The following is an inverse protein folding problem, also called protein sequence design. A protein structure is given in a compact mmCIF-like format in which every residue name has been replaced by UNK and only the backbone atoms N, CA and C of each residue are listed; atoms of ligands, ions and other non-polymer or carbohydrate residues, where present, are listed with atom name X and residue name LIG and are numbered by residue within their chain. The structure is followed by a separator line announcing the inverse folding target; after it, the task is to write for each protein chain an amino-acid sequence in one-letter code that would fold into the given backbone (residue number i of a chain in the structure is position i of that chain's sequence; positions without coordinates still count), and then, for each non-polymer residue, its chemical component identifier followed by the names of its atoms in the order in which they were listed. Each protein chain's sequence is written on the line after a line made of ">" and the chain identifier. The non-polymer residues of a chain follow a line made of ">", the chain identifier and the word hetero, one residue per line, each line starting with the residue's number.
data_IF_583947948676
#
_entry.id   IF_583947948676
#
_cell.length_a   1.000
_cell.length_b   1.000
_cell.length_c   1.000
_cell.angle_alpha   90.00
_cell.angle_beta   90.00
_cell.angle_gamma   90.00
#
_symmetry.space_group_name_H-M   'P 1'
#
loop_
_entity.id
_entity.type
_entity.pdbx_description
1 polymer ?
#
# COMPACT_ATOMS: atom_id res chain seq x y z
N UNK A 1 21.00 13.65 -2.47
CA UNK A 1 21.15 14.02 -3.50
C UNK A 1 21.98 15.58 -3.46
N UNK A 2 21.85 16.96 -3.23
CA UNK A 2 22.50 17.74 -3.43
C UNK A 2 22.88 18.18 -1.97
N UNK A 3 23.26 17.14 -0.96
CA UNK A 3 23.98 17.17 0.45
C UNK A 3 25.78 16.88 -0.60
N UNK A 4 25.77 16.41 -1.45
CA UNK A 4 26.88 15.84 -2.09
C UNK A 4 27.95 16.94 -2.42
N UNK A 5 27.40 17.92 -3.35
CA UNK A 5 28.01 19.03 -3.89
C UNK A 5 28.66 19.95 -3.06
N UNK A 6 28.19 20.13 -1.63
CA UNK A 6 28.48 21.20 -0.15
C UNK A 6 30.50 20.26 -0.05
N UNK A 7 30.42 19.21 0.10
CA UNK A 7 31.17 18.53 0.34
C UNK A 7 32.73 18.17 -0.57
N UNK A 8 33.01 18.63 -1.27
CA UNK A 8 33.55 18.35 -2.71
C UNK A 8 35.12 17.92 -2.00
N UNK A 9 35.71 18.42 -0.70
CA UNK A 9 36.94 18.77 -0.21
C UNK A 9 37.05 17.14 0.09
N UNK A 10 36.19 16.26 0.62
CA UNK A 10 36.01 15.37 1.49
C UNK A 10 35.15 14.50 0.75
N UNK A 11 36.31 13.10 -0.11
CA UNK A 11 35.79 12.49 -1.05
C UNK A 11 34.85 11.57 -0.24
N UNK A 12 35.35 10.82 1.04
CA UNK A 12 34.42 9.67 1.60
C UNK A 12 32.93 10.46 1.91
N UNK A 13 33.09 11.41 2.22
CA UNK A 13 31.70 12.22 2.56
C UNK A 13 30.62 11.95 1.46
N UNK A 14 31.54 12.67 -0.15
CA UNK A 14 30.37 12.27 -1.28
C UNK A 14 30.37 10.85 -1.07
N UNK A 15 30.92 9.87 -1.40
CA UNK A 15 30.74 8.42 -1.53
C UNK A 15 29.39 8.13 -0.10
N UNK A 16 29.16 8.46 1.45
CA UNK A 16 28.68 8.23 1.51
C UNK A 16 26.51 8.37 2.01
N UNK A 17 26.94 10.18 1.11
CA UNK A 17 25.77 10.53 0.64
C UNK A 17 24.82 9.98 -0.41
N UNK A 18 25.75 9.54 -0.99
CA UNK A 18 25.06 9.12 -2.53
C UNK A 18 25.00 7.58 -2.08
N UNK A 19 25.60 6.39 -1.56
CA UNK A 19 25.24 5.33 -1.26
C UNK A 19 23.58 5.26 -0.13
N UNK A 20 23.80 6.82 0.64
CA UNK A 20 22.75 6.63 1.62
C UNK A 20 21.74 7.11 0.37
N UNK A 21 21.71 8.04 -0.69
CA UNK A 21 20.61 8.12 -1.79
C UNK A 21 19.83 7.25 -2.16
N UNK A 22 20.76 6.22 -2.37
CA UNK A 22 20.44 5.14 -3.05
C UNK A 22 19.23 4.29 -2.74
N UNK A 23 20.21 3.90 -1.34
CA UNK A 23 19.38 3.01 -0.40
C UNK A 23 17.79 3.48 0.13
N UNK A 24 17.80 4.97 0.01
CA UNK A 24 16.74 5.05 0.61
C UNK A 24 15.38 5.31 -0.94
N UNK A 25 15.83 5.14 -1.94
CA UNK A 25 15.43 4.97 -3.15
C UNK A 25 14.91 3.18 -3.16
N UNK A 26 15.57 2.41 -3.16
CA UNK A 26 15.67 1.44 -3.01
C UNK A 26 14.43 1.08 -2.20
N UNK A 27 14.71 1.51 -0.55
CA UNK A 27 13.43 1.45 0.27
C UNK A 27 12.14 2.00 -0.21
N UNK A 28 12.40 2.69 -0.95
CA UNK A 28 10.98 3.81 -0.86
C UNK A 28 10.21 2.51 -2.06
N UNK A 29 11.20 2.13 -2.82
CA UNK A 29 10.32 1.34 -4.09
C UNK A 29 9.95 -0.02 -3.51
N UNK A 30 10.97 -0.41 -2.60
CA UNK A 30 10.16 -1.88 -1.79
C UNK A 30 9.15 -1.60 -1.41
N UNK A 31 8.93 -0.80 -0.18
CA UNK A 31 7.49 -0.56 0.24
C UNK A 31 6.28 -0.31 -0.59
N UNK A 32 6.85 0.40 -1.63
CA UNK A 32 5.64 0.63 -2.52
C UNK A 32 5.06 -0.36 -3.38
N UNK A 33 6.02 -1.44 -3.67
CA UNK A 33 5.86 -2.77 -4.26
C UNK A 33 5.43 -4.04 -3.36
N UNK A 34 5.52 -3.58 -2.27
CA UNK A 34 4.49 -4.56 -0.90
C UNK A 34 3.56 -3.94 -0.84
N UNK A 35 2.99 -2.46 -1.21
CA UNK A 35 1.66 -2.42 -1.02
C UNK A 35 1.10 -2.94 -2.62
N UNK A 36 1.95 -3.31 -3.61
CA UNK A 36 1.37 -3.41 -4.92
C UNK A 36 1.24 -4.73 -5.48
N UNK A 37 2.05 -5.48 -4.08
CA UNK A 37 1.46 -7.19 -4.22
C UNK A 37 0.86 -7.38 -3.08
N UNK A 38 0.54 -6.95 -1.99
CA UNK A 38 -0.63 -6.90 -1.54
C UNK A 38 -2.25 -6.43 -2.15
N UNK A 39 -2.21 -5.36 -2.82
CA UNK A 39 -3.28 -5.33 -3.87
C UNK A 39 -3.73 -6.33 -4.99
N UNK A 40 -2.90 -6.91 -5.26
CA UNK A 40 -3.18 -8.06 -6.35
C UNK A 40 -3.53 -9.52 -5.88
N UNK A 41 -3.67 -10.10 -4.46
CA UNK A 41 -3.76 -11.08 -3.74
C UNK A 41 -5.24 -10.50 -2.95
N UNK A 42 -6.01 -9.44 -3.21
CA UNK A 42 -7.55 -9.34 -2.79
C UNK A 42 -8.60 -10.34 -3.41
N UNK A 43 -9.01 -10.79 -2.95
CA UNK A 43 -10.52 -12.15 -3.20
C UNK A 43 -11.41 -11.32 -4.04
N UNK A 44 -11.36 -11.80 -5.32
CA UNK A 44 -12.73 -11.18 -5.82
C UNK A 44 -13.91 -11.82 -5.20
N UNK A 45 -14.99 -10.90 -5.00
CA UNK A 45 -16.32 -11.46 -4.59
C UNK A 45 -17.72 -10.63 -5.43
N UNK A 46 -18.44 -11.86 -5.38
CA UNK A 46 -19.49 -10.86 -6.00
C UNK A 46 -20.82 -9.88 -4.90
N UNK A 47 -20.96 -8.69 -5.15
CA UNK A 47 -21.59 -7.66 -3.77
C UNK A 47 -23.00 -8.29 -3.90
N UNK A 48 -23.19 -8.43 -2.71
CA UNK A 48 -24.89 -8.63 -2.92
C UNK A 48 -25.70 -8.14 -3.17
N UNK A 49 -25.39 -6.19 -3.05
CA UNK A 49 -26.30 -5.48 -3.57
C UNK A 49 -26.43 -5.25 -4.49
N UNK A 50 -24.94 -4.90 -5.15
CA UNK A 50 -24.98 -4.99 -7.11
C UNK A 50 -25.10 -5.67 -7.85
N UNK A 51 -24.55 -7.14 -7.78
CA UNK A 51 -24.16 -8.02 -8.41
C UNK A 51 -22.68 -8.16 -9.04
N UNK A 52 -22.42 -7.47 -8.78
CA UNK A 52 -20.70 -6.96 -9.33
C UNK A 52 -19.88 -7.46 -8.56
N UNK A 53 -18.51 -7.69 -9.67
CA UNK A 53 -17.67 -8.29 -8.82
C UNK A 53 -16.65 -7.40 -8.49
N UNK A 54 -16.12 -7.32 -7.06
CA UNK A 54 -15.41 -6.24 -5.90
C UNK A 54 -13.91 -7.10 -5.51
N UNK A 55 -12.84 -6.33 -5.51
CA UNK A 55 -12.20 -6.80 -4.93
C UNK A 55 -12.06 -6.32 -3.62
N UNK A 56 -11.86 -7.38 -2.29
CA UNK A 56 -11.71 -6.57 -1.00
C UNK A 56 -9.98 -6.63 -1.02
N UNK A 57 -9.61 -5.65 -0.06
CA UNK A 57 -8.04 -5.51 0.17
C UNK A 57 -8.05 -5.90 1.42
N UNK A 58 -8.72 -5.34 2.49
CA UNK A 58 -9.10 -5.66 4.01
C UNK A 58 -9.98 -6.59 4.67
N UNK A 59 -10.77 -6.65 5.89
CA UNK A 59 -11.70 -6.86 6.80
C UNK A 59 -13.32 -6.23 6.61
N UNK A 60 -12.90 -5.21 6.13
CA UNK A 60 -14.08 -4.22 5.68
C UNK A 60 -13.41 -3.21 4.61
N UNK A 61 -14.01 -3.46 3.40
CA UNK A 61 -13.85 -2.68 2.66
C UNK A 61 -14.87 -2.24 1.93
N UNK A 62 -15.38 -0.83 1.05
CA UNK A 62 -16.59 -0.56 0.54
C UNK A 62 -16.80 -1.27 -0.68
N UNK A 63 -17.70 -0.99 -1.15
CA UNK A 63 -17.68 -1.84 -2.86
C UNK A 63 -17.57 -0.66 -3.85
N UNK A 64 -16.43 -0.93 -4.82
CA UNK A 64 -16.07 0.20 -5.39
C UNK A 64 -17.24 0.87 -6.70
N UNK A 65 -18.94 0.33 -6.40
CA UNK A 65 -19.60 0.48 -7.11
C UNK A 65 -20.78 0.85 -6.70
N UNK A 66 -21.10 0.51 -5.37
CA UNK A 66 -22.37 0.94 -4.55
C UNK A 66 -21.74 1.77 -3.74
N UNK A 67 -20.62 1.62 -2.81
CA UNK A 67 -19.82 2.21 -2.10
C UNK A 67 -20.70 1.72 -0.36
N UNK A 68 -21.00 0.64 -0.41
CA UNK A 68 -21.61 -0.17 0.95
C UNK A 68 -20.59 -0.90 1.45
N UNK A 69 -20.39 -0.47 2.91
CA UNK A 69 -19.52 -1.38 3.63
C UNK A 69 -19.59 -2.95 3.50
N UNK A 70 -18.73 -3.77 2.62
CA UNK A 70 -18.35 -5.04 2.62
C UNK A 70 -17.80 -5.28 3.79
N UNK A 71 -17.89 -6.61 4.43
CA UNK A 71 -17.33 -7.58 5.53
C UNK A 71 -17.23 -9.07 4.90
N UNK A 72 -16.42 -9.79 5.22
CA UNK A 72 -16.12 -11.16 4.59
C UNK A 72 -16.15 -11.72 6.05
N UNK A 73 -15.94 -11.20 7.47
CA UNK A 73 -16.18 -11.75 8.27
C UNK A 73 -17.52 -12.14 9.56
N UNK A 74 -17.89 -13.34 9.38
CA UNK A 74 -19.01 -13.28 9.72
C UNK A 74 -19.58 -12.48 11.86
N UNK A 75 -18.21 -12.60 12.25
CA UNK A 75 -18.52 -11.90 13.42
C UNK A 75 -19.03 -10.30 13.48
N UNK A 76 -18.70 -9.57 12.68
CA UNK A 76 -18.91 -8.08 12.05
C UNK A 76 -20.26 -8.20 11.45
N UNK A 77 -20.96 -8.93 11.16
CA UNK A 77 -22.57 -9.08 10.69
C UNK A 77 -23.37 -8.92 12.14
N UNK A 78 -22.97 -9.31 13.14
CA UNK A 78 -23.85 -8.71 14.35
C UNK A 78 -23.75 -7.69 14.78
N UNK A 79 -22.71 -6.73 13.86
CA UNK A 79 -23.04 -4.79 14.31
C UNK A 79 -23.62 -4.15 13.17
N UNK A 80 -24.03 -4.91 12.57
CA UNK A 80 -25.08 -3.99 11.08
C UNK A 80 -26.31 -3.90 11.59
N UNK A 81 -26.68 -4.37 13.39
CA UNK A 81 -28.22 -4.32 13.93
C UNK A 81 -28.02 -3.36 15.30
N UNK A 82 -27.39 -3.10 15.34
CA UNK A 82 -27.31 -1.58 16.44
C UNK A 82 -26.81 -0.47 16.05
#
# INVERSE_FOLDING_TARGET
>A
MYGAIFFRENQALVIIFMVLGLICIIGSTAVYAWIGLLSTRAVQVVCPNCGKHTKVLGRVDMCMYCNEPLTLDPTLIEIKIL
#
